data_IF_891342325199
#
_entry.id   IF_891342325199
#
_cell.length_a   1.000
_cell.length_b   1.000
_cell.length_c   1.000
_cell.angle_alpha   90.00
_cell.angle_beta   90.00
_cell.angle_gamma   90.00
#
_symmetry.space_group_name_H-M   'P 1'
#
loop_
_entity.id
_entity.type
_entity.pdbx_description
1 polymer ?
#
# COMPACT_ATOMS: atom_id res chain seq x y z
N UNK A 1 8.80 7.48 4.76
CA UNK A 1 7.61 6.81 3.79
C UNK A 1 8.06 4.92 3.91
N UNK A 2 6.56 4.58 4.25
CA UNK A 2 6.67 3.58 5.02
C UNK A 2 6.35 2.17 3.37
N UNK A 3 7.37 0.93 3.96
CA UNK A 3 6.97 0.30 2.90
C UNK A 3 7.10 -1.42 2.88
N UNK A 4 6.19 -1.99 2.44
CA UNK A 4 5.24 -3.31 3.17
C UNK A 4 5.67 -4.09 1.83
N UNK A 5 6.54 -5.18 2.46
CA UNK A 5 6.02 -6.16 1.18
C UNK A 5 5.60 -7.46 1.08
N UNK A 6 4.46 -7.63 0.01
CA UNK A 6 4.03 -8.66 0.03
C UNK A 6 4.61 -10.21 0.15
N UNK A 7 3.84 -10.95 0.75
CA UNK A 7 4.33 -12.47 1.40
C UNK A 7 4.15 -13.21 -0.31
N UNK A 8 5.24 -14.21 -0.37
CA UNK A 8 5.38 -14.95 -1.40
C UNK A 8 4.87 -14.04 -3.26
N UNK A 9 5.53 -12.76 -2.98
CA UNK A 9 5.07 -12.21 -4.17
C UNK A 9 6.12 -11.36 -4.68
N UNK A 10 6.30 -10.18 -5.77
CA UNK A 10 7.38 -9.38 -6.08
C UNK A 10 6.43 -8.05 -5.52
N UNK A 11 5.76 -8.10 -4.96
CA UNK A 11 4.48 -6.77 -5.04
C UNK A 11 5.14 -5.69 -3.52
N UNK A 12 4.74 -4.64 -3.53
CA UNK A 12 5.08 -4.15 -2.47
C UNK A 12 3.99 -2.74 -2.54
N UNK A 13 3.57 -2.46 -1.25
CA UNK A 13 2.93 -1.30 -0.76
C UNK A 13 4.16 0.21 -0.29
N UNK A 14 3.59 0.93 -0.66
CA UNK A 14 4.57 2.08 -0.23
C UNK A 14 3.27 3.21 0.62
N UNK A 15 3.61 3.62 1.58
CA UNK A 15 2.44 4.57 1.91
C UNK A 15 3.10 5.96 2.03
N UNK A 16 2.84 7.33 1.21
CA UNK A 16 3.16 8.05 1.37
C UNK A 16 2.46 8.94 2.16
N UNK A 17 2.73 9.34 3.73
CA UNK A 17 1.78 10.30 4.72
C UNK A 17 1.67 11.65 3.96
N UNK A 18 2.85 12.36 3.45
CA UNK A 18 2.92 13.52 3.21
C UNK A 18 1.58 13.67 1.74
N UNK A 19 1.49 12.99 0.69
CA UNK A 19 0.56 12.97 -0.19
C UNK A 19 -0.84 12.29 0.25
N UNK A 20 -0.78 11.49 1.39
CA UNK A 20 -1.71 11.07 2.09
C UNK A 20 -2.27 9.91 0.74
N UNK A 21 -1.28 8.79 0.05
CA UNK A 21 -1.79 7.94 -0.44
C UNK A 21 -0.54 6.68 -0.13
N UNK A 22 -1.65 5.25 -0.74
CA UNK A 22 -0.57 4.27 -0.90
C UNK A 22 -0.65 3.96 -2.08
N UNK A 23 1.35 3.59 -2.50
CA UNK A 23 1.23 3.25 -3.96
C UNK A 23 1.67 1.89 -3.55
N UNK A 24 0.72 1.19 -4.99
CA UNK A 24 0.51 -0.06 -5.11
C UNK A 24 1.56 -0.63 -6.29
N UNK A 25 2.81 -1.80 -6.40
CA UNK A 25 3.73 -1.99 -7.15
C UNK A 25 3.45 -3.53 -7.31
N UNK A 26 3.31 -4.01 -8.72
CA UNK A 26 3.20 -5.78 -8.78
C UNK A 26 4.74 -6.00 -8.76
N UNK A 27 5.04 -5.57 -9.21
CA UNK A 27 6.80 -6.50 -8.71
C UNK A 27 8.10 -5.04 -8.58
N UNK A 28 9.20 -5.59 -8.13
CA UNK A 28 10.12 -4.89 -7.85
C UNK A 28 10.84 -4.07 -8.59
N UNK A 29 10.68 -4.47 -10.21
CA UNK A 29 11.28 -3.76 -11.11
C UNK A 29 10.40 -2.48 -11.45
N UNK A 30 8.98 -2.36 -10.96
CA UNK A 30 8.48 -0.89 -11.77
C UNK A 30 8.72 -0.65 -10.69
N UNK A 31 9.07 -0.30 -9.27
CA UNK A 31 9.38 0.57 -8.41
C UNK A 31 11.32 0.92 -8.35
N UNK A 32 11.94 -0.19 -8.85
CA UNK A 32 13.40 0.19 -8.99
C UNK A 32 13.67 0.87 -10.49
N UNK A 33 13.39 0.90 -11.85
CA UNK A 33 13.20 1.18 -12.68
C UNK A 33 12.67 1.95 -12.99
N UNK A 34 11.40 2.23 -12.75
CA UNK A 34 10.44 3.35 -13.37
C UNK A 34 10.11 4.00 -12.29
N UNK A 35 10.28 4.05 -10.88
CA UNK A 35 9.42 4.96 -10.03
C UNK A 35 8.12 4.77 -9.98
N UNK A 36 7.56 4.61 -11.25
CA UNK A 36 5.66 4.58 -10.95
C UNK A 36 5.30 3.49 -10.43
N UNK A 37 4.56 3.65 -9.57
CA UNK A 37 3.12 2.64 -8.87
C UNK A 37 2.40 2.40 -10.18
N UNK A 38 2.12 0.95 -10.28
CA UNK A 38 0.99 0.33 -11.00
C UNK A 38 -0.48 0.89 -10.55
N UNK A 39 -0.15 0.99 -9.07
CA UNK A 39 -1.89 1.71 -8.38
C UNK A 39 -1.40 2.97 -7.53
N UNK A 40 -2.48 3.68 -7.64
CA UNK A 40 -2.46 4.94 -6.33
C UNK A 40 -3.69 5.05 -5.80
N UNK A 41 -3.57 4.80 -4.66
CA UNK A 41 -4.83 5.03 -3.68
C UNK A 41 -4.64 6.25 -3.11
N UNK A 42 -5.66 6.95 -2.73
CA UNK A 42 -5.21 8.19 -1.59
C UNK A 42 -6.24 7.40 -0.78
N UNK A 43 -5.63 7.92 0.52
CA UNK A 43 -6.22 7.76 1.71
C UNK A 43 -8.05 8.11 2.27
N UNK A 44 -8.54 8.82 1.55
CA UNK A 44 -9.86 8.99 1.80
C UNK A 44 -10.40 8.20 0.74
N UNK A 45 -9.68 7.44 -0.52
CA UNK A 45 -10.52 6.52 -1.24
C UNK A 45 -10.73 5.16 0.09
N UNK A 46 -9.44 5.26 0.56
CA UNK A 46 -9.18 3.69 1.44
C UNK A 46 -10.24 3.87 2.47
N UNK A 47 -10.78 5.66 3.07
CA UNK A 47 -11.20 5.69 3.99
C UNK A 47 -12.85 5.26 4.04
N UNK A 48 -13.45 5.73 2.73
CA UNK A 48 -14.53 6.09 1.91
C UNK A 48 -15.08 4.30 1.03
N UNK A 49 -14.02 3.39 1.14
CA UNK A 49 -14.19 2.22 0.58
C UNK A 49 -13.40 1.05 1.69
N UNK A 50 -14.17 0.47 2.24
CA UNK A 50 -13.59 -0.97 2.91
C UNK A 50 -13.18 -2.21 2.39
N UNK A 51 -13.81 -1.93 1.40
CA UNK A 51 -13.54 -3.40 -0.27
C UNK A 51 -12.17 -2.68 -0.31
N UNK A 52 -11.26 -1.78 -0.46
CA UNK A 52 -10.16 -1.43 -1.18
C UNK A 52 -9.04 -1.78 -0.15
N UNK A 53 -9.76 -0.95 1.41
CA UNK A 53 -8.87 -1.50 2.30
C UNK A 53 -8.56 -2.87 2.70
N UNK A 54 -9.51 -3.51 2.60
CA UNK A 54 -9.46 -4.85 2.66
C UNK A 54 -8.53 -6.10 1.97
N UNK A 55 -8.51 -5.21 0.64
CA UNK A 55 -8.11 -5.95 -0.31
C UNK A 55 -6.12 -6.15 0.32
N UNK A 56 -6.00 -4.57 0.12
CA UNK A 56 -4.45 -4.26 1.07
C UNK A 56 -4.05 -4.58 1.84
N UNK A 57 -4.84 -4.84 3.09
CA UNK A 57 -3.93 -5.44 4.24
C UNK A 57 -4.31 -7.23 4.20
N UNK A 58 -5.47 -7.54 3.34
CA UNK A 58 -5.08 -8.73 2.88
C UNK A 58 -3.98 -9.39 2.88
N UNK A 59 -3.47 -8.89 1.75
CA UNK A 59 -1.97 -9.30 0.91
C UNK A 59 -1.00 -9.23 2.03
N UNK A 60 -0.98 -8.27 3.30
CA UNK A 60 0.17 -7.91 4.00
C UNK A 60 0.36 -8.83 5.43
N UNK A 61 1.56 -9.54 6.34
CA UNK A 61 1.56 -9.79 7.05
C UNK A 61 0.63 -9.19 8.39
N UNK A 62 -0.03 -9.90 9.00
CA UNK A 62 -1.07 -8.70 10.15
C UNK A 62 -0.25 -7.71 11.24
N UNK A 63 1.20 -7.57 11.13
CA UNK A 63 1.56 -6.70 11.43
C UNK A 63 1.43 -5.19 11.04
N UNK A 64 2.10 -5.71 9.84
CA UNK A 64 2.26 -4.47 8.25
C UNK A 64 0.58 -4.37 8.18
N UNK A 65 -0.52 -5.62 7.97
CA UNK A 65 -1.54 -4.81 7.80
C UNK A 65 -2.15 -3.84 8.67
N UNK A 66 -1.78 -4.14 10.08
CA UNK A 66 -2.43 -3.83 11.33
C UNK A 66 -1.98 -1.90 10.82
N UNK A 67 -0.40 -1.95 10.97
CA UNK A 67 0.38 -0.65 10.43
C UNK A 67 -0.38 0.24 9.25
N UNK A 68 -0.54 -0.45 7.88
CA UNK A 68 -1.24 0.38 7.45
C UNK A 68 -2.64 0.65 7.53
N UNK A 69 -3.39 -0.03 7.94
CA UNK A 69 -4.66 0.74 9.19
C UNK A 69 -4.58 2.16 10.04
N UNK A 70 -3.35 2.05 10.56
CA UNK A 70 -3.59 2.86 11.64
C UNK A 70 -2.38 3.99 10.88
N UNK A 71 -2.00 4.07 9.41
CA UNK A 71 -1.37 5.23 9.06
C UNK A 71 -2.49 5.80 8.20
N UNK A 72 -3.39 5.09 7.63
CA UNK A 72 -4.46 5.35 6.59
C UNK A 72 -5.63 6.21 7.49
N UNK A 73 -5.89 5.88 8.92
CA UNK A 73 -6.64 6.35 9.66
C UNK A 73 -6.06 7.40 10.50
N UNK A 74 -4.73 8.21 10.53
CA UNK A 74 -4.04 9.11 11.00
C UNK A 74 -4.24 10.65 10.32
#
# INVERSE_FOLDING_TARGET
>A
MASFTVPYTDHQIEVDTEKREVLFFRNAWNRESSGYPDETYTFDALLADRGLMLLLTGMLASNDAAELERLVGS
#
